data_IF_573297317427
#
_entry.id   IF_573297317427
#
_cell.length_a   1.000
_cell.length_b   1.000
_cell.length_c   1.000
_cell.angle_alpha   90.00
_cell.angle_beta   90.00
_cell.angle_gamma   90.00
#
_symmetry.space_group_name_H-M   'P 1'
#
loop_
_entity.id
_entity.type
_entity.pdbx_description
1 polymer ?
#
# COMPACT_ATOMS: atom_id res chain seq x y z
N UNK A 1 -15.09 18.06 11.56
CA UNK A 1 -15.03 18.32 10.32
C UNK A 1 -14.64 17.16 9.37
N UNK A 2 -14.93 15.66 8.94
CA UNK A 2 -13.99 15.17 8.53
C UNK A 2 -13.29 14.95 6.85
N UNK A 3 -12.75 16.34 6.69
CA UNK A 3 -12.14 16.47 5.40
C UNK A 3 -10.53 16.10 5.48
N UNK A 4 -10.62 15.43 4.67
CA UNK A 4 -8.84 14.77 3.86
C UNK A 4 -8.94 13.00 4.23
N UNK A 5 -10.01 12.77 4.59
CA UNK A 5 -9.66 11.10 4.96
C UNK A 5 -10.35 10.43 3.78
N UNK A 6 -11.22 11.10 3.08
CA UNK A 6 -12.27 10.49 2.10
C UNK A 6 -11.55 9.46 1.12
N UNK A 7 -10.15 9.48 0.85
CA UNK A 7 -9.58 8.52 0.18
C UNK A 7 -9.93 7.00 1.02
N UNK A 8 -9.14 7.49 2.48
CA UNK A 8 -8.88 6.12 3.11
C UNK A 8 -10.53 5.37 3.80
N UNK A 9 -11.18 6.36 4.00
CA UNK A 9 -12.63 6.43 3.87
C UNK A 9 -12.84 5.11 2.85
N UNK A 10 -12.51 5.35 1.53
CA UNK A 10 -13.08 4.69 -0.10
C UNK A 10 -12.12 3.25 0.51
N UNK A 11 -10.65 3.40 1.05
CA UNK A 11 -10.14 1.90 0.78
C UNK A 11 -10.72 1.06 1.88
N UNK A 12 -11.10 1.49 2.96
CA UNK A 12 -11.35 0.88 4.16
C UNK A 12 -12.57 -0.08 3.54
N UNK A 13 -13.22 1.03 3.12
CA UNK A 13 -15.13 -0.03 2.23
C UNK A 13 -14.25 -0.93 1.86
N UNK A 14 -13.65 -0.76 0.75
CA UNK A 14 -13.11 -1.53 -0.29
C UNK A 14 -12.59 -2.71 0.51
N UNK A 15 -11.40 -2.43 1.38
CA UNK A 15 -10.57 -3.47 2.40
C UNK A 15 -12.22 -4.75 2.90
N UNK A 16 -12.66 -3.70 3.50
CA UNK A 16 -14.42 -4.54 4.52
C UNK A 16 -15.12 -5.49 3.08
N UNK A 17 -14.89 -4.97 2.25
CA UNK A 17 -15.37 -5.66 1.34
C UNK A 17 -15.18 -7.09 0.80
N UNK A 18 -13.70 -6.88 0.73
CA UNK A 18 -12.50 -7.85 0.48
C UNK A 18 -12.15 -9.15 1.34
N UNK A 19 -12.93 -8.66 3.21
CA UNK A 19 -12.95 -9.47 3.87
C UNK A 19 -11.35 -9.33 4.51
N UNK A 20 -10.65 -7.95 4.37
CA UNK A 20 -9.54 -8.15 4.88
C UNK A 20 -9.60 -7.16 6.55
N UNK A 21 -10.83 -6.63 6.97
CA UNK A 21 -10.89 -6.28 7.75
C UNK A 21 -12.05 -6.77 8.65
N UNK A 22 -12.78 -6.86 10.13
CA UNK A 22 -13.50 -7.49 10.45
C UNK A 22 -14.50 -6.67 10.58
N UNK A 23 -15.89 -7.00 11.11
CA UNK A 23 -16.83 -6.02 10.88
C UNK A 23 -17.00 -4.78 11.81
N UNK A 24 -16.13 -4.53 13.19
CA UNK A 24 -16.42 -3.92 14.13
C UNK A 24 -15.03 -2.76 13.18
N UNK A 25 -14.14 -3.00 12.57
CA UNK A 25 -13.13 -2.31 12.61
C UNK A 25 -13.50 -1.01 11.19
N UNK A 26 -14.53 -1.56 10.58
CA UNK A 26 -15.87 -0.46 9.76
C UNK A 26 -15.05 0.88 10.21
N UNK A 27 -16.15 0.90 11.24
CA UNK A 27 -15.93 2.01 11.61
C UNK A 27 -14.65 3.17 12.49
N UNK A 28 -13.70 2.46 12.85
CA UNK A 28 -12.35 2.98 13.22
C UNK A 28 -11.10 2.70 12.41
N UNK A 29 -11.73 2.06 10.84
CA UNK A 29 -10.84 1.96 10.13
C UNK A 29 -9.76 3.31 9.58
N UNK A 30 -10.75 4.12 9.04
CA UNK A 30 -10.10 5.39 8.84
C UNK A 30 -9.15 5.91 9.65
N UNK A 31 -9.41 6.24 11.13
CA UNK A 31 -8.70 6.83 12.04
C UNK A 31 -7.69 6.14 12.16
N UNK A 32 -7.79 4.43 12.74
CA UNK A 32 -7.01 4.05 12.79
C UNK A 32 -5.34 3.96 11.79
N UNK A 33 -6.25 3.72 10.44
CA UNK A 33 -5.10 4.10 9.49
C UNK A 33 -4.34 5.82 9.27
N UNK A 34 -5.03 6.50 9.64
CA UNK A 34 -4.65 7.95 9.73
C UNK A 34 -3.63 8.26 11.25
N UNK A 35 -4.09 7.01 12.65
CA UNK A 35 -2.81 7.73 13.69
C UNK A 35 -1.90 6.45 13.23
N UNK A 36 -1.84 5.07 12.33
CA UNK A 36 -0.30 4.68 12.18
C UNK A 36 0.34 5.44 11.35
N UNK A 37 0.29 5.91 10.47
CA UNK A 37 0.67 6.46 9.22
C UNK A 37 0.92 8.20 9.74
N UNK A 38 0.00 8.67 10.56
CA UNK A 38 0.66 10.13 10.77
C UNK A 38 -1.15 11.24 9.83
N UNK A 39 -1.64 11.99 10.43
CA UNK A 39 -2.89 12.43 10.41
C UNK A 39 -2.66 13.57 9.49
N UNK A 40 -1.00 14.45 9.14
CA UNK A 40 -0.43 15.34 8.92
C UNK A 40 -0.24 14.28 6.89
N UNK A 41 0.19 13.32 7.02
CA UNK A 41 0.39 12.58 5.96
C UNK A 41 -0.84 12.05 5.24
N UNK A 42 -1.76 11.75 5.92
CA UNK A 42 -3.02 11.38 5.36
C UNK A 42 -3.47 12.35 4.17
N UNK A 43 -3.02 13.42 4.60
CA UNK A 43 -3.77 14.80 3.74
C UNK A 43 -2.64 14.72 2.58
N UNK A 44 -1.90 14.28 2.68
CA UNK A 44 -0.59 13.72 1.39
C UNK A 44 -0.99 12.87 0.51
N UNK A 45 -1.42 11.41 1.41
CA UNK A 45 -1.95 10.62 0.02
C UNK A 45 -3.11 11.10 -0.33
N UNK A 46 -3.75 11.48 0.38
CA UNK A 46 -4.93 12.08 -0.54
C UNK A 46 -4.83 13.25 -1.37
N UNK A 47 -3.89 13.67 -1.27
CA UNK A 47 -3.61 15.03 -2.51
C UNK A 47 -2.79 13.97 -3.70
N UNK A 48 -2.25 13.07 -3.36
CA UNK A 48 -1.30 13.04 -4.06
C UNK A 48 -2.60 11.25 -5.16
N UNK A 49 -3.40 10.89 -4.45
CA UNK A 49 -4.45 10.39 -4.97
C UNK A 49 -5.16 11.08 -6.22
N UNK A 50 -5.65 12.53 -5.84
CA UNK A 50 -6.04 13.60 -6.89
C UNK A 50 -5.67 14.20 -7.30
N UNK A 51 -3.98 14.44 -7.22
CA UNK A 51 -2.97 14.73 -8.40
C UNK A 51 -3.15 13.79 -9.43
N UNK A 52 -2.78 12.76 -9.10
CA UNK A 52 -2.29 11.49 -10.02
C UNK A 52 -4.07 11.31 -10.94
N UNK A 53 -4.81 11.81 -10.48
CA UNK A 53 -6.22 11.30 -11.28
C UNK A 53 -6.71 10.00 -10.56
N UNK A 54 -6.12 9.20 -9.98
CA UNK A 54 -6.90 7.95 -9.00
C UNK A 54 -8.03 8.13 -8.45
N UNK A 55 -8.48 9.38 -8.10
CA UNK A 55 -9.68 9.84 -8.02
C UNK A 55 -10.64 10.86 -8.63
N UNK A 56 -11.67 10.43 -8.62
CA UNK A 56 -12.17 12.00 -9.26
C UNK A 56 -13.37 12.38 -7.91
N UNK A 57 -13.71 13.65 -8.17
CA UNK A 57 -14.87 14.26 -7.08
C UNK A 57 -16.12 14.08 -7.92
N UNK A 58 -16.68 13.34 -7.06
CA UNK A 58 -18.63 13.27 -7.36
C UNK A 58 -19.26 14.33 -6.68
N UNK A 59 -20.67 14.11 -7.18
CA UNK A 59 -21.36 14.88 -6.06
C UNK A 59 -21.75 15.17 -4.26
N UNK A 60 -21.77 14.02 -3.84
CA UNK A 60 -21.03 13.70 -2.32
C UNK A 60 -19.53 13.33 -2.28
N UNK A 61 -18.73 12.54 -2.51
CA UNK A 61 -17.90 11.57 -2.11
C UNK A 61 -16.74 11.18 -3.15
N UNK A 62 -15.35 11.31 -3.19
CA UNK A 62 -14.32 10.80 -4.49
C UNK A 62 -15.07 9.37 -4.49
N UNK A 63 -14.59 9.04 -5.70
CA UNK A 63 -15.01 7.54 -6.79
C UNK A 63 -13.35 7.42 -7.33
N UNK A 64 -13.00 6.44 -7.38
CA UNK A 64 -12.11 5.63 -8.25
C UNK A 64 -12.19 5.68 -9.19
N UNK A 65 -11.09 6.20 -10.27
CA UNK A 65 -11.12 5.99 -11.70
C UNK A 65 -10.61 4.65 -12.17
N UNK A 66 -10.51 4.26 -13.16
CA UNK A 66 -10.42 2.55 -13.71
C UNK A 66 -8.76 2.21 -12.95
N UNK A 67 -7.88 3.78 -13.19
CA UNK A 67 -6.56 3.87 -12.42
C UNK A 67 -6.27 3.53 -11.23
N UNK A 68 -7.11 4.38 -10.46
CA UNK A 68 -7.53 4.32 -9.28
C UNK A 68 -8.10 2.90 -8.49
N UNK A 69 -9.43 2.40 -9.27
CA UNK A 69 -9.38 0.78 -8.94
C UNK A 69 -8.22 0.24 -8.69
N UNK A 70 -7.42 -0.17 -10.30
CA UNK A 70 -6.83 -0.69 -9.94
C UNK A 70 -5.48 -0.83 -8.88
N UNK A 71 -5.27 0.72 -8.60
CA UNK A 71 -3.79 0.66 -7.76
C UNK A 71 -5.01 0.39 -6.19
N UNK A 72 -6.37 0.50 -5.71
CA UNK A 72 -6.68 0.29 -4.48
C UNK A 72 -6.94 -1.20 -4.10
N UNK A 73 -7.00 -1.91 -5.88
CA UNK A 73 -7.02 -3.47 -5.33
C UNK A 73 -5.81 -4.10 -5.75
N UNK A 74 -4.40 -3.32 -5.91
CA UNK A 74 -3.62 -3.82 -5.77
C UNK A 74 -3.22 -3.61 -4.28
N UNK A 75 -3.19 -2.38 -4.11
CA UNK A 75 -3.23 -1.83 -2.35
C UNK A 75 -3.09 -2.63 -1.11
N UNK A 76 -4.71 -3.29 -1.57
CA UNK A 76 -5.37 -4.18 -0.79
C UNK A 76 -4.63 -5.90 -1.04
N UNK A 77 -4.04 -6.11 -2.41
CA UNK A 77 -3.16 -7.44 -2.66
C UNK A 77 -2.22 -6.94 -1.35
N UNK A 78 -1.51 -5.87 -1.66
CA UNK A 78 -0.50 -6.16 -0.71
C UNK A 78 -0.67 -6.02 0.85
N UNK A 79 -1.63 -5.54 1.20
CA UNK A 79 -1.89 -5.70 2.37
C UNK A 79 -2.55 -7.05 2.85
N UNK A 80 -3.59 -8.13 1.51
CA UNK A 80 -3.77 -8.99 2.45
C UNK A 80 -2.29 -9.97 2.24
N UNK A 81 -1.01 -9.76 1.51
CA UNK A 81 0.39 -10.56 1.51
C UNK A 81 1.21 -10.29 3.05
N UNK A 82 1.00 -8.82 3.61
CA UNK A 82 1.41 -8.41 4.70
C UNK A 82 0.63 -8.65 5.54
N UNK A 83 -0.88 -9.51 5.73
CA UNK A 83 -1.25 -9.27 7.06
C UNK A 83 -0.82 -10.05 7.62
N UNK A 84 0.04 -11.13 7.42
CA UNK A 84 1.04 -12.10 8.57
C UNK A 84 1.68 -11.51 9.42
N UNK A 85 2.35 -10.58 8.95
CA UNK A 85 3.23 -9.79 9.74
C UNK A 85 2.77 -8.49 10.81
N UNK A 86 1.25 -8.63 10.91
CA UNK A 86 0.73 -7.38 11.52
C UNK A 86 -0.44 -7.98 12.30
N UNK A 87 -0.65 -7.72 13.84
CA UNK A 87 -1.71 -8.36 14.30
C UNK A 87 -3.43 -8.30 13.92
N UNK A 88 -3.78 -6.55 13.10
CA UNK A 88 -4.61 -6.39 13.00
C UNK A 88 -4.89 -6.09 11.13
N UNK A 89 -5.90 -5.74 10.56
CA UNK A 89 -6.54 -5.61 8.80
C UNK A 89 -6.30 -4.30 8.71
N UNK A 90 -6.27 -3.02 9.71
CA UNK A 90 -6.34 -1.89 9.50
C UNK A 90 -4.31 -1.72 9.18
N UNK A 91 -3.93 -2.27 9.60
CA UNK A 91 -2.21 -1.99 9.58
C UNK A 91 -1.54 -3.11 8.42
N UNK A 92 -2.18 -3.70 8.07
CA UNK A 92 -1.81 -4.14 6.50
C UNK A 92 -1.92 -3.43 5.72
N UNK A 93 -3.57 -2.54 5.78
CA UNK A 93 -3.94 -1.48 4.52
C UNK A 93 -2.64 -0.48 4.71
N UNK A 94 -2.68 0.20 6.26
CA UNK A 94 -1.68 1.48 6.21
C UNK A 94 -0.11 0.63 5.59
N UNK A 95 0.04 0.09 6.39
CA UNK A 95 1.69 -0.47 5.61
C UNK A 95 1.49 -0.64 4.33
N UNK A 96 0.73 -0.93 3.51
CA UNK A 96 0.84 -1.28 2.23
C UNK A 96 0.32 0.30 1.27
N UNK A 97 -0.16 1.36 1.77
CA UNK A 97 -0.56 2.46 1.72
C UNK A 97 0.71 3.21 1.80
N UNK A 98 1.63 3.05 2.74
CA UNK A 98 2.68 3.46 3.57
C UNK A 98 3.95 2.92 2.21
N UNK A 99 4.03 1.62 1.30
CA UNK A 99 4.73 1.48 0.52
C UNK A 99 4.39 2.10 -0.86
N UNK A 100 3.05 2.05 -1.04
CA UNK A 100 2.57 2.33 -2.58
C UNK A 100 2.23 3.65 -2.30
N UNK A 101 2.26 4.72 -1.70
CA UNK A 101 2.47 5.88 -1.68
C UNK A 101 3.24 6.85 -2.60
N UNK A 102 3.21 7.92 -3.41
CA UNK A 102 4.02 8.23 -4.36
C UNK A 102 4.10 9.89 -3.26
N UNK A 103 5.35 9.20 -2.55
CA UNK A 103 5.39 10.34 -1.33
C UNK A 103 6.64 11.47 -1.66
N UNK A 104 7.57 10.74 -3.20
CA UNK A 104 7.90 11.75 -3.70
C UNK A 104 7.68 12.59 -4.78
N UNK A 105 6.29 12.63 -4.81
CA UNK A 105 5.75 12.87 -6.21
C UNK A 105 6.31 12.99 -7.50
N UNK A 106 7.04 11.57 -7.57
CA UNK A 106 7.56 11.16 -8.70
C UNK A 106 6.77 10.69 -10.08
N UNK A 107 5.62 10.44 -10.09
CA UNK A 107 4.69 9.77 -10.86
C UNK A 107 3.59 10.65 -11.16
N UNK A 108 3.78 10.84 -12.48
CA UNK A 108 2.60 12.01 -13.59
C UNK A 108 1.45 11.35 -13.77
N UNK A 109 1.14 10.32 -13.15
CA UNK A 109 -0.42 10.14 -13.77
C UNK A 109 -0.71 8.55 -12.71
N UNK A 110 -2.04 8.54 -12.94
CA UNK A 110 -2.87 7.15 -11.91
C UNK A 110 -2.17 5.85 -12.59
N UNK A 111 -2.10 5.94 -14.00
CA UNK A 111 -1.84 4.79 -14.92
C UNK A 111 -0.49 4.44 -14.20
N UNK A 112 0.55 5.09 -14.55
CA UNK A 112 2.23 4.75 -13.58
C UNK A 112 2.17 4.34 -12.85
N UNK A 113 1.53 4.78 -11.58
CA UNK A 113 1.55 4.52 -10.18
C UNK A 113 0.81 3.00 -9.72
N UNK A 114 -0.51 2.87 -10.60
CA UNK A 114 -1.57 1.69 -10.65
C UNK A 114 0.04 0.86 -11.14
N UNK A 115 1.04 0.95 -12.13
CA UNK A 115 1.96 -0.25 -13.01
C UNK A 115 2.79 -0.23 -12.28
N UNK A 116 2.88 0.91 -11.19
CA UNK A 116 4.45 0.81 -10.55
C UNK A 116 3.41 -0.03 -9.26
N UNK A 117 2.83 -0.18 -8.69
CA UNK A 117 1.99 -0.82 -7.53
C UNK A 117 2.15 -2.48 -8.01
N UNK A 118 1.68 -2.78 -8.94
CA UNK A 118 1.39 -4.29 -10.19
C UNK A 118 2.67 -4.82 -9.90
N UNK A 119 3.92 -4.15 -10.65
CA UNK A 119 4.91 -4.31 -10.30
C UNK A 119 5.49 -4.55 -9.13
N UNK A 120 5.30 -4.05 -8.13
CA UNK A 120 5.62 -3.85 -6.75
C UNK A 120 5.35 -5.78 -6.07
N UNK A 121 3.97 -6.00 -6.05
CA UNK A 121 3.38 -6.89 -5.96
C UNK A 121 3.81 -8.18 -6.58
N UNK A 122 3.76 -7.69 -7.85
CA UNK A 122 4.70 -8.98 -8.42
C UNK A 122 5.72 -9.55 -8.36
N UNK A 123 6.96 -8.32 -7.96
CA UNK A 123 7.90 -8.64 -7.44
C UNK A 123 8.12 -9.27 -6.02
N UNK A 124 7.49 -8.82 -4.75
CA UNK A 124 6.81 -9.77 -4.11
C UNK A 124 6.31 -10.75 -3.67
N UNK A 125 5.69 -11.09 -5.07
CA UNK A 125 4.90 -13.06 -4.94
C UNK A 125 5.89 -13.47 -5.64
N UNK A 126 6.82 -12.97 -6.76
CA UNK A 126 7.97 -13.99 -7.53
C UNK A 126 9.27 -14.16 -6.42
N UNK A 127 9.22 -13.70 -4.89
CA UNK A 127 10.12 -14.09 -4.08
C UNK A 127 9.34 -15.54 -2.89
N UNK A 128 8.50 -15.78 -3.66
CA UNK A 128 7.94 -16.83 -2.73
C UNK A 128 8.28 -18.07 -2.96
N UNK A 129 9.28 -18.35 -4.11
CA UNK A 129 10.30 -19.17 -4.58
C UNK A 129 11.36 -19.60 -3.68
N UNK A 130 11.46 -18.38 -2.83
CA UNK A 130 12.45 -18.05 -1.66
C UNK A 130 11.83 -17.96 -0.35
N UNK A 131 11.36 -19.00 0.29
CA UNK A 131 10.58 -18.57 1.67
C UNK A 131 10.81 -17.73 2.25
N UNK A 132 12.52 -17.91 2.96
CA UNK A 132 12.89 -17.17 3.78
C UNK A 132 13.42 -16.01 3.66
N UNK A 133 13.53 -15.63 2.15
CA UNK A 133 13.64 -14.28 1.38
C UNK A 133 12.20 -13.54 1.09
N UNK A 134 11.12 -14.08 1.01
CA UNK A 134 9.86 -13.83 1.00
C UNK A 134 9.03 -13.27 2.64
N UNK A 135 9.59 -13.76 3.57
CA UNK A 135 8.95 -13.68 4.88
C UNK A 135 9.50 -12.38 5.35
N UNK A 136 10.97 -12.56 5.02
CA UNK A 136 11.97 -11.04 5.15
C UNK A 136 11.21 -10.09 4.74
N UNK A 137 11.05 -9.77 3.55
CA UNK A 137 10.34 -9.26 2.41
C UNK A 137 9.38 -8.19 3.06
N UNK A 138 8.20 -9.30 3.53
CA UNK A 138 7.28 -9.08 4.09
C UNK A 138 7.79 -8.43 5.80
N UNK A 139 8.25 -8.58 6.05
CA UNK A 139 8.64 -8.25 7.48
C UNK A 139 9.31 -6.97 7.28
N UNK A 140 9.82 -6.23 6.10
CA UNK A 140 11.09 -5.30 5.98
C UNK A 140 9.30 -4.28 5.80
N UNK A 141 8.48 -4.66 4.39
CA UNK A 141 7.66 -3.55 3.66
C UNK A 141 6.29 -2.98 4.67
N UNK A 142 6.20 -3.91 6.11
CA UNK A 142 5.25 -3.49 7.36
C UNK A 142 6.23 -2.09 7.94
N UNK A 143 7.42 -2.28 7.92
CA UNK A 143 8.29 -1.64 8.99
C UNK A 143 9.05 -0.27 8.25
N UNK A 144 8.99 -0.46 7.02
CA UNK A 144 10.28 0.04 6.27
C UNK A 144 9.50 1.98 5.96
N UNK A 145 10.24 2.70 6.11
CA UNK A 145 9.96 4.31 5.94
C UNK A 145 10.15 5.07 4.65
N UNK A 146 8.86 4.07 3.64
CA UNK A 146 9.49 4.65 2.23
C UNK A 146 9.23 5.81 2.18
N UNK A 147 8.87 6.82 3.19
CA UNK A 147 8.92 8.18 2.75
C UNK A 147 10.12 9.06 2.75
N UNK A 148 11.23 8.74 3.47
CA UNK A 148 12.64 8.95 3.56
C UNK A 148 13.70 7.62 2.94
N UNK A 149 13.17 6.93 2.83
CA UNK A 149 14.41 5.27 2.20
C UNK A 149 14.32 4.98 1.06
N UNK A 150 14.63 3.86 0.86
CA UNK A 150 14.66 3.24 -1.26
C UNK A 150 13.13 2.89 -1.25
N UNK A 151 12.81 3.16 -2.33
CA UNK A 151 11.56 2.44 -3.34
C UNK A 151 10.94 1.18 -2.90
N UNK A 152 9.77 0.91 -2.70
CA UNK A 152 9.65 -0.70 -2.77
C UNK A 152 10.24 -1.53 -3.36
N UNK A 153 10.42 -1.31 -4.44
CA UNK A 153 10.92 -1.93 -6.03
C UNK A 153 12.39 -2.16 -5.94
N UNK A 154 13.24 -1.16 -5.44
CA UNK A 154 14.08 -1.17 -5.08
C UNK A 154 14.90 -2.19 -3.84
N UNK A 155 14.10 -2.12 -2.78
CA UNK A 155 14.20 -2.93 -1.29
C UNK A 155 14.26 -4.70 -2.02
N UNK A 156 12.61 -4.79 -2.71
CA UNK A 156 12.85 -5.97 -3.31
C UNK A 156 13.77 -6.63 -4.10
N UNK A 157 14.33 -5.59 -5.33
CA UNK A 157 15.50 -5.62 -5.96
C UNK A 157 16.69 -6.23 -5.55
N UNK A 158 17.23 -5.38 -4.16
CA UNK A 158 18.12 -5.67 -2.97
C UNK A 158 18.12 -7.37 -2.40
N UNK A 159 16.80 -7.44 -1.98
CA UNK A 159 16.66 -8.72 -0.98
C UNK A 159 16.86 -9.91 -2.25
N UNK A 160 16.08 -9.88 -3.09
CA UNK A 160 16.28 -11.04 -4.44
C UNK A 160 17.86 -11.08 -4.98
N UNK A 161 18.60 -10.46 -4.86
CA UNK A 161 20.18 -9.82 -5.56
C UNK A 161 20.87 -10.93 -4.35
N UNK A 162 20.71 -10.22 -3.06
CA UNK A 162 21.23 -11.13 -1.72
C UNK A 162 21.37 -12.13 -1.39
N UNK A 163 19.81 -12.87 -1.99
CA UNK A 163 19.19 -14.22 -1.77
C UNK A 163 20.44 -15.03 -3.30
N UNK A 164 19.99 -14.35 -4.32
CA UNK A 164 20.53 -15.11 -5.10
C UNK A 164 22.15 -14.92 -5.11
N UNK A 165 22.69 -14.31 -4.77
CA UNK A 165 24.67 -14.31 -4.30
C UNK A 165 24.58 -15.55 -3.02
N UNK A 166 23.54 -15.65 -1.97
CA UNK A 166 23.98 -16.63 -0.90
C UNK A 166 23.89 -17.99 -1.70
N UNK A 167 22.79 -18.34 -2.73
CA UNK A 167 22.73 -19.48 -2.77
C UNK A 167 23.99 -19.93 -3.74
N UNK A 168 24.60 -19.26 -4.51
CA UNK A 168 25.90 -19.37 -5.27
C UNK A 168 27.25 -19.62 -4.79
N UNK A 169 27.24 -19.17 -3.37
CA UNK A 169 28.22 -19.32 -1.98
C UNK A 169 27.71 -20.53 -0.67
N UNK A 170 28.15 -21.85 -1.69
CA UNK A 170 28.15 -23.08 -0.53
C UNK A 170 29.02 -22.85 0.44
#
# INVERSE_FOLDING_TARGET
MRRGLEFIELLCKDALRKGLLEPFERETCPQRIAALIGYEWIWVVQYHAKRLGLVTSGEDRLKPTNSGRRYIDTLLELAHMLKSEVEWGAEAVAAALEALTDWRAEFHSGEEIAKYAELVVKELQGLRRFPEAYKWACALMVRYDFKYMESPLELLKRIEALTLKSERMP
#
